data_IF_719724358941
#
_entry.id   IF_719724358941
#
_cell.length_a   1.000
_cell.length_b   1.000
_cell.length_c   1.000
_cell.angle_alpha   90.00
_cell.angle_beta   90.00
_cell.angle_gamma   90.00
#
_symmetry.space_group_name_H-M   'P 1'
#
loop_
_entity.id
_entity.type
_entity.pdbx_description
1 polymer ?
#
# COMPACT_ATOMS: atom_id res chain seq x y z
N UNK A 1 5.17 5.97 -20.45
CA UNK A 1 4.24 4.52 -19.85
C UNK A 1 2.94 4.40 -20.64
N UNK A 2 2.64 3.57 -21.41
CA UNK A 2 1.09 2.98 -22.02
C UNK A 2 0.00 3.21 -21.13
N UNK A 3 -1.33 3.14 -21.69
CA UNK A 3 -2.11 2.75 -20.01
C UNK A 3 -2.41 1.73 -19.96
N UNK A 4 -2.20 1.32 -20.81
CA UNK A 4 -2.11 -0.78 -20.90
C UNK A 4 -0.95 -1.05 -20.04
N UNK A 5 0.02 -1.13 -20.09
CA UNK A 5 1.87 -1.41 -18.80
C UNK A 5 1.20 -0.97 -17.70
N UNK A 6 0.52 0.47 -17.44
CA UNK A 6 0.18 1.07 -16.41
C UNK A 6 -0.46 0.27 -15.44
N UNK A 7 -1.63 0.03 -16.09
CA UNK A 7 -3.04 -0.89 -15.88
C UNK A 7 -2.21 -2.51 -15.44
N UNK A 8 -1.20 -3.36 -16.39
CA UNK A 8 -0.16 -4.13 -15.36
C UNK A 8 0.19 -4.17 -14.46
N UNK A 9 1.03 -2.95 -14.36
CA UNK A 9 2.01 -2.53 -13.71
C UNK A 9 1.49 -2.74 -12.13
N UNK A 10 0.38 -1.88 -11.93
CA UNK A 10 -1.12 -1.71 -11.13
C UNK A 10 -1.45 -3.17 -10.39
N UNK A 11 -1.88 -3.91 -11.27
CA UNK A 11 -2.44 -5.26 -10.64
C UNK A 11 -1.20 -5.95 -9.95
N UNK A 12 0.00 -6.10 -10.77
CA UNK A 12 0.97 -6.93 -10.45
C UNK A 12 1.01 -6.48 -8.91
N UNK A 13 1.25 -5.01 -8.92
CA UNK A 13 1.86 -4.57 -7.48
C UNK A 13 0.27 -4.77 -6.48
N UNK A 14 -0.57 -4.87 -7.05
CA UNK A 14 -1.26 -5.32 -5.90
C UNK A 14 -1.58 -6.30 -5.94
N UNK A 15 -1.30 -7.28 -6.54
CA UNK A 15 -0.68 -8.86 -6.03
C UNK A 15 0.08 -9.08 -5.24
N UNK A 16 1.46 -8.41 -5.68
CA UNK A 16 2.50 -8.32 -4.60
C UNK A 16 2.51 -7.77 -2.55
N UNK A 17 1.42 -7.05 -2.99
CA UNK A 17 0.83 -6.07 -1.80
C UNK A 17 0.00 -7.81 -0.72
N UNK A 18 -0.82 -8.05 -1.73
CA UNK A 18 -1.99 -9.24 -1.10
C UNK A 18 -1.14 -10.27 -0.52
N UNK A 19 -0.09 -10.72 -1.71
CA UNK A 19 1.31 -11.81 -0.95
C UNK A 19 1.64 -11.40 0.27
N UNK A 20 2.19 -10.31 0.23
CA UNK A 20 2.88 -9.90 1.08
C UNK A 20 2.20 -9.74 2.61
N UNK A 21 0.75 -9.38 2.58
CA UNK A 21 -0.06 -9.18 3.67
C UNK A 21 -0.73 -10.31 4.41
N UNK A 22 -1.26 -11.46 2.94
CA UNK A 22 -2.05 -12.42 3.48
C UNK A 22 -1.54 -13.58 3.19
N UNK A 23 -0.72 -13.73 2.00
CA UNK A 23 -0.60 -15.40 1.90
C UNK A 23 1.31 -15.77 2.21
N UNK A 24 1.90 -14.69 2.38
CA UNK A 24 3.45 -15.03 2.89
C UNK A 24 3.14 -15.21 4.11
N UNK A 25 2.30 -15.00 5.37
CA UNK A 25 1.80 -14.63 6.62
C UNK A 25 1.75 -16.37 7.03
N UNK A 26 1.87 -16.89 8.47
CA UNK A 26 1.54 -18.25 8.61
C UNK A 26 0.05 -17.71 9.58
N UNK A 27 -0.84 -18.62 9.75
CA UNK A 27 -2.00 -18.33 10.58
C UNK A 27 -2.12 -18.57 11.94
N UNK A 28 -2.59 -17.71 12.76
CA UNK A 28 -1.89 -17.51 14.41
C UNK A 28 -3.39 -18.21 14.60
N UNK A 29 -2.90 -18.58 15.93
CA UNK A 29 -3.72 -19.23 16.94
C UNK A 29 -5.18 -18.19 17.74
N UNK A 30 -4.93 -17.23 17.91
CA UNK A 30 -6.04 -15.84 17.98
C UNK A 30 -6.16 -14.62 17.34
N UNK A 31 -7.58 -14.09 17.04
CA UNK A 31 -7.76 -12.85 16.60
C UNK A 31 -7.33 -11.86 17.32
N UNK A 32 -6.63 -11.10 17.06
CA UNK A 32 -6.25 -9.63 18.02
C UNK A 32 -6.87 -8.22 17.17
N UNK A 33 -7.22 -7.26 18.08
CA UNK A 33 -7.84 -6.24 17.02
C UNK A 33 -6.84 -5.51 17.67
N UNK A 34 -6.11 -3.86 17.26
CA UNK A 34 -5.33 -3.40 17.81
C UNK A 34 -6.13 -1.53 17.39
N UNK A 35 -6.40 -0.84 18.34
CA UNK A 35 -7.17 0.32 17.69
C UNK A 35 -6.11 1.19 17.49
N UNK A 36 -6.21 2.82 17.00
CA UNK A 36 -5.65 3.95 16.43
C UNK A 36 -4.17 4.06 17.26
N UNK A 37 -3.06 4.65 17.15
CA UNK A 37 -1.82 5.01 17.51
C UNK A 37 -1.62 4.33 18.19
N UNK A 38 -1.89 2.70 18.38
CA UNK A 38 -0.95 1.99 19.42
C UNK A 38 0.16 1.79 18.97
N UNK A 39 0.97 1.69 17.70
CA UNK A 39 1.95 1.55 16.94
C UNK A 39 3.32 2.63 17.20
N UNK A 40 2.63 3.72 17.20
CA UNK A 40 3.17 4.77 18.23
C UNK A 40 3.32 4.91 19.35
N UNK A 41 2.73 4.66 20.26
CA UNK A 41 2.86 4.74 21.69
C UNK A 41 3.46 3.02 21.87
N UNK A 42 3.84 2.24 21.49
CA UNK A 42 4.10 0.99 21.42
C UNK A 42 6.11 0.94 20.98
N UNK A 43 5.91 1.71 20.27
CA UNK A 43 7.50 2.42 19.63
C UNK A 43 7.57 1.65 18.34
N UNK A 44 7.05 0.83 17.76
CA UNK A 44 7.14 -0.28 16.72
C UNK A 44 6.78 0.86 14.94
N UNK A 45 8.03 1.50 14.97
CA UNK A 45 8.65 2.81 13.86
C UNK A 45 9.02 1.25 13.34
N UNK A 46 9.01 0.36 13.22
CA UNK A 46 9.56 -0.54 11.43
C UNK A 46 8.31 -0.79 11.31
N UNK A 47 7.07 -1.33 11.71
CA UNK A 47 5.88 -1.40 10.77
C UNK A 47 5.64 -0.48 10.24
N UNK A 48 5.67 0.62 11.10
CA UNK A 48 4.78 2.22 10.41
C UNK A 48 5.71 2.32 9.33
N UNK A 49 7.27 2.48 9.31
CA UNK A 49 7.55 2.86 7.92
C UNK A 49 7.40 1.33 6.58
N UNK A 50 7.65 0.34 7.73
CA UNK A 50 6.82 -0.98 6.73
C UNK A 50 5.84 -0.29 5.88
N UNK A 51 4.49 -0.16 6.28
CA UNK A 51 2.81 -0.24 5.57
C UNK A 51 3.54 0.91 4.93
N UNK A 52 3.63 2.27 5.49
CA UNK A 52 4.17 3.35 4.37
C UNK A 52 5.07 3.01 3.36
N UNK A 53 6.00 2.63 3.40
CA UNK A 53 6.84 1.93 2.12
C UNK A 53 5.91 1.30 1.22
N UNK A 54 5.48 0.13 1.91
CA UNK A 54 4.65 -0.62 0.88
C UNK A 54 3.80 -0.26 -0.20
N UNK A 55 2.83 0.91 0.48
CA UNK A 55 1.87 1.50 -0.19
C UNK A 55 2.65 2.72 -1.07
N UNK A 56 3.94 3.19 -1.04
CA UNK A 56 3.83 4.77 -1.79
C UNK A 56 4.01 4.03 -3.52
N UNK A 57 4.70 2.95 -3.54
CA UNK A 57 4.69 2.50 -5.22
C UNK A 57 3.02 2.36 -5.69
N UNK A 58 2.40 2.13 -4.95
CA UNK A 58 0.74 2.27 -5.54
C UNK A 58 0.08 3.49 -5.59
N UNK A 59 0.15 3.99 -4.69
CA UNK A 59 -0.32 5.29 -5.02
C UNK A 59 0.45 6.09 -5.86
N UNK A 60 2.16 5.74 -6.25
CA UNK A 60 2.76 6.76 -7.48
C UNK A 60 1.94 6.13 -9.26
N UNK A 61 1.27 4.41 -8.98
CA UNK A 61 1.05 4.30 -10.12
C UNK A 61 -0.10 4.87 -10.55
N UNK A 62 -0.59 4.74 -9.56
CA UNK A 62 -2.33 5.46 -10.32
C UNK A 62 -2.17 6.99 -9.75
N UNK A 63 -1.70 7.43 -9.30
CA UNK A 63 -1.77 8.91 -8.97
C UNK A 63 -2.58 9.83 -8.65
N UNK A 64 -2.83 10.81 -7.83
CA UNK A 64 -3.72 11.74 -7.17
C UNK A 64 -4.82 11.06 -6.77
N UNK A 65 -5.97 11.54 -6.99
CA UNK A 65 -7.33 11.37 -5.50
C UNK A 65 -7.27 10.08 -5.24
N UNK A 66 -6.97 9.26 -7.12
CA UNK A 66 -7.83 8.03 -6.86
C UNK A 66 -6.51 7.24 -6.68
N UNK A 67 -5.16 7.32 -6.46
CA UNK A 67 -4.37 6.77 -5.53
C UNK A 67 -4.47 6.64 -4.17
N UNK A 68 -5.16 7.52 -3.24
CA UNK A 68 -5.50 7.34 -2.26
C UNK A 68 -6.27 6.94 -1.96
N UNK A 69 -7.09 6.94 -2.69
CA UNK A 69 -8.29 6.20 -2.42
C UNK A 69 -8.28 4.74 -2.97
N UNK A 70 -7.18 3.89 -3.66
CA UNK A 70 -7.11 2.75 -4.00
C UNK A 70 -6.21 2.52 -2.61
N UNK A 71 -5.56 3.33 -2.05
CA UNK A 71 -4.85 2.73 -0.92
C UNK A 71 -5.79 2.55 0.06
N UNK A 72 -6.76 3.24 0.90
CA UNK A 72 -7.93 3.05 1.69
C UNK A 72 -8.56 2.21 1.43
N UNK A 73 -9.28 1.29 0.33
CA UNK A 73 -9.88 0.95 -0.32
C UNK A 73 -9.27 -0.46 0.22
N UNK A 74 -7.99 -0.83 -0.48
CA UNK A 74 -7.48 -2.08 -0.54
C UNK A 74 -6.89 -2.15 1.22
N UNK A 75 -6.98 -1.68 2.15
CA UNK A 75 -6.29 -1.59 3.23
C UNK A 75 -7.28 -2.14 4.23
N UNK A 76 -8.53 -1.67 4.03
CA UNK A 76 -10.06 -1.50 4.36
C UNK A 76 -10.19 -3.36 3.69
N UNK A 77 -9.90 -3.78 3.09
CA UNK A 77 -10.08 -5.02 2.48
C UNK A 77 -8.99 -6.16 3.12
N UNK A 78 -8.05 -5.50 3.47
CA UNK A 78 -6.82 -6.51 3.72
C UNK A 78 -6.77 -6.84 5.13
N UNK A 79 -7.22 -5.86 6.28
CA UNK A 79 -7.37 -5.63 7.46
C UNK A 79 -7.98 -6.54 7.95
N UNK A 80 -9.38 -6.28 7.81
CA UNK A 80 -10.42 -7.58 8.41
C UNK A 80 -10.22 -8.65 7.65
N UNK A 81 -10.03 -9.18 6.60
CA UNK A 81 -9.39 -10.75 6.20
C UNK A 81 -8.22 -10.87 7.06
N UNK A 82 -7.36 -10.16 7.20
CA UNK A 82 -6.27 -10.98 8.54
C UNK A 82 -7.04 -11.48 9.46
N UNK A 83 -8.08 -10.39 10.00
CA UNK A 83 -8.48 -10.87 11.45
C UNK A 83 -9.13 -12.02 10.97
N UNK A 84 -10.30 -12.40 10.40
CA UNK A 84 -11.30 -13.91 9.93
C UNK A 84 -10.50 -14.38 9.43
N UNK A 85 -9.59 -14.76 9.01
CA UNK A 85 -8.34 -15.70 8.67
C UNK A 85 -7.60 -15.86 9.44
N UNK A 86 -7.41 -15.06 11.03
CA UNK A 86 -6.36 -15.35 11.84
C UNK A 86 -4.59 -14.98 11.16
N UNK A 87 -5.01 -14.33 10.07
CA UNK A 87 -3.57 -14.39 9.59
C UNK A 87 -2.73 -12.97 10.02
N UNK A 88 -2.77 -12.15 11.24
CA UNK A 88 -2.29 -11.27 11.72
C UNK A 88 -3.10 -10.15 12.33
N UNK A 89 -2.80 -9.22 13.01
CA UNK A 89 -3.41 -8.51 13.90
C UNK A 89 -4.20 -7.38 12.80
N UNK A 90 -5.43 -7.51 13.17
CA UNK A 90 -6.80 -6.32 12.68
C UNK A 90 -5.53 -4.68 13.13
N UNK A 91 -5.36 -4.40 12.58
CA UNK A 91 -4.85 -3.14 13.81
C UNK A 91 -4.93 -2.06 12.01
N UNK A 92 -6.02 -0.88 13.33
CA UNK A 92 -6.43 0.60 12.40
C UNK A 92 -5.12 1.59 12.06
N UNK A 93 -3.88 1.34 12.95
CA UNK A 93 -2.90 1.86 12.41
C UNK A 93 -2.37 1.30 10.62
N UNK A 94 -2.67 0.01 10.18
CA UNK A 94 -2.10 -0.58 9.05
C UNK A 94 -3.31 0.20 8.51
N UNK A 95 -4.50 0.47 7.86
CA UNK A 95 -4.89 1.45 7.29
C UNK A 95 -4.65 3.13 7.43
N UNK A 96 -4.09 3.28 8.43
CA UNK A 96 -3.63 4.63 8.39
C UNK A 96 -2.33 4.93 7.68
N UNK A 97 -1.73 4.32 8.31
CA UNK A 97 -0.05 4.03 7.47
C UNK A 97 -0.07 3.84 5.85
N UNK A 98 -0.87 2.95 5.65
CA UNK A 98 -1.08 2.47 4.28
C UNK A 98 -1.56 3.63 3.10
N UNK A 99 -2.72 4.53 4.19
CA UNK A 99 -3.19 6.07 3.48
C UNK A 99 -1.90 6.72 3.22
N UNK A 100 -1.48 6.95 4.02
CA UNK A 100 -0.08 7.65 4.16
C UNK A 100 0.92 7.58 2.99
N UNK A 101 0.91 5.91 3.07
CA UNK A 101 2.10 5.86 1.91
C UNK A 101 1.39 5.92 0.68
N UNK A 102 0.10 5.63 0.13
CA UNK A 102 -0.36 5.61 -0.77
C UNK A 102 -0.28 7.25 -1.19
N UNK A 103 -0.87 8.53 -0.65
CA UNK A 103 -0.62 9.85 -0.49
C UNK A 103 0.79 10.55 -1.06
N UNK A 104 1.52 10.20 -0.16
CA UNK A 104 2.85 9.87 -0.57
C UNK A 104 3.51 9.85 -1.58
N UNK A 105 2.89 8.61 -2.40
CA UNK A 105 3.45 7.78 -3.54
C UNK A 105 2.34 8.96 -4.73
N UNK A 106 0.92 9.56 -4.45
CA UNK A 106 0.24 10.01 -5.30
C UNK A 106 0.83 11.09 -5.32
N UNK A 107 1.16 12.35 -4.37
CA UNK A 107 2.16 13.53 -4.39
C UNK A 107 3.55 13.41 -5.20
N UNK A 108 4.19 12.51 -5.10
CA UNK A 108 5.51 12.17 -6.13
C UNK A 108 5.28 11.98 -7.27
N UNK A 109 4.08 11.13 -7.74
CA UNK A 109 3.50 11.23 -8.86
C UNK A 109 3.00 12.69 -9.83
N UNK A 110 2.61 13.47 -8.75
CA UNK A 110 1.80 14.50 -9.36
C UNK A 110 3.31 15.78 -9.74
N UNK A 111 3.97 15.43 -8.76
CA UNK A 111 5.59 16.31 -8.56
C UNK A 111 6.41 15.88 -9.97
N UNK A 112 6.61 14.38 -9.77
CA UNK A 112 7.98 14.05 -10.44
C UNK A 112 7.62 12.92 -11.76
N UNK A 113 6.37 12.55 -11.76
CA UNK A 113 5.54 11.93 -13.15
C UNK A 113 5.60 12.01 -14.15
N UNK A 114 5.20 13.50 -14.75
CA UNK A 114 6.25 13.84 -16.11
C UNK A 114 7.37 13.48 -16.46
N UNK A 115 8.09 13.65 -15.70
CA UNK A 115 9.47 13.83 -15.68
C UNK A 115 10.02 12.60 -15.58
N UNK A 116 9.60 11.80 -15.27
CA UNK A 116 9.68 9.87 -15.10
C UNK A 116 9.40 9.92 -16.48
N UNK A 117 8.23 9.70 -16.56
CA UNK A 117 7.06 9.47 -18.03
C UNK A 117 8.20 9.56 -19.66
N UNK A 118 8.91 11.15 -19.52
CA UNK A 118 9.19 11.78 -20.30
C UNK A 118 10.47 10.49 -20.66
N UNK A 119 11.31 10.44 -19.10
CA UNK A 119 12.56 9.95 -19.64
C UNK A 119 12.64 8.41 -19.89
N UNK A 120 11.62 7.89 -19.14
CA UNK A 120 10.89 6.45 -19.93
C UNK A 120 10.83 6.08 -21.61
N UNK A 121 10.06 7.51 -21.95
CA UNK A 121 9.96 7.62 -23.47
C UNK A 121 11.14 7.61 -24.44
N UNK A 122 12.12 8.60 -23.90
CA UNK A 122 13.20 9.04 -24.38
C UNK A 122 14.23 7.58 -24.74
N UNK A 123 14.02 6.75 -23.54
CA UNK A 123 14.87 5.73 -23.03
C UNK A 123 14.76 4.11 -23.94
N UNK A 124 13.28 4.60 -24.41
CA UNK A 124 12.70 3.22 -24.54
C UNK A 124 12.32 3.44 -26.17
N UNK A 125 13.13 4.29 -27.13
CA UNK A 125 12.95 4.06 -28.52
C UNK A 125 14.70 4.02 -29.09
#
# INVERSE_FOLDING_TARGET
MGKKSRKVLIALYILIILWITLFSREPMTTRIFRGLFWEIEMGYWNNIIQNILLFIPLGFLIGGKRGIIAGVLLSIGIEPTQYIAVLGYCELDDVLNNTIGAAIGSLLFKKFGKRIEQFIKKHSE
#
